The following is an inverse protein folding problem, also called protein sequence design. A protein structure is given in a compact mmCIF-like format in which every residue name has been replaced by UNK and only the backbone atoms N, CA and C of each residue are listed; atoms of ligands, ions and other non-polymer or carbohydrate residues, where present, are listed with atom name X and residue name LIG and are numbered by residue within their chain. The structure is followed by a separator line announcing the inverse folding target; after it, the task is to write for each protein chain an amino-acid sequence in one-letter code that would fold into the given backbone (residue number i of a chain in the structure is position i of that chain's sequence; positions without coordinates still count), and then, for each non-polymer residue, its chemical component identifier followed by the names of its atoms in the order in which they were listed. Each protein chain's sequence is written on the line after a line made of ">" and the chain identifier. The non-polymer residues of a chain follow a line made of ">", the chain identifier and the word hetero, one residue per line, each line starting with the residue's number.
data_IF_137394830218
#
_entry.id   IF_137394830218
#
_cell.length_a   1.000
_cell.length_b   1.000
_cell.length_c   1.000
_cell.angle_alpha   90.00
_cell.angle_beta   90.00
_cell.angle_gamma   90.00
#
_symmetry.space_group_name_H-M   'P 1'
#
loop_
_entity.id
_entity.type
_entity.pdbx_description
1 polymer ?
#
# COMPACT_ATOMS: atom_id res chain seq x y z
N UNK A 1 19.88 -14.19 -0.15
CA UNK A 1 19.23 -13.65 1.45
C UNK A 1 19.27 -14.79 2.15
N UNK A 2 19.14 -15.56 1.87
CA UNK A 2 18.35 -17.02 3.00
C UNK A 2 19.62 -17.30 4.15
N UNK A 3 21.03 -17.89 3.06
CA UNK A 3 21.83 -18.77 4.27
C UNK A 3 22.84 -17.27 4.75
N UNK A 4 22.26 -15.83 4.58
CA UNK A 4 22.60 -14.44 5.60
C UNK A 4 21.74 -14.77 6.61
N UNK A 5 20.65 -14.81 6.85
CA UNK A 5 19.51 -15.21 8.03
C UNK A 5 19.42 -16.23 8.78
N UNK A 6 20.57 -17.04 8.14
CA UNK A 6 20.17 -18.49 8.81
C UNK A 6 21.80 -18.65 9.72
N UNK A 7 22.56 -18.11 9.05
CA UNK A 7 23.90 -17.91 9.61
C UNK A 7 24.06 -17.00 10.81
N UNK A 8 23.20 -15.79 10.51
CA UNK A 8 23.45 -14.28 11.50
C UNK A 8 22.30 -14.08 11.62
N UNK A 9 21.10 -14.48 11.72
CA UNK A 9 19.53 -13.77 11.60
C UNK A 9 19.85 -13.18 13.27
N UNK A 10 20.86 -14.25 13.76
CA UNK A 10 19.94 -13.08 15.48
C UNK A 10 20.83 -12.24 15.55
N UNK A 11 21.79 -12.09 14.93
CA UNK A 11 23.14 -10.99 15.09
C UNK A 11 22.35 -9.98 14.09
N UNK A 12 21.26 -9.97 12.51
CA UNK A 12 20.48 -9.16 11.97
C UNK A 12 19.68 -8.64 12.65
N UNK A 13 19.73 -6.98 12.62
CA UNK A 13 17.82 -6.58 12.93
C UNK A 13 17.38 -6.29 11.64
N UNK A 14 16.13 -6.57 11.25
CA UNK A 14 15.32 -5.85 10.53
C UNK A 14 14.88 -4.99 10.57
N UNK A 15 15.31 -3.83 10.24
CA UNK A 15 15.25 -2.08 10.10
C UNK A 15 13.78 -1.94 9.10
N UNK A 16 13.00 -1.06 9.46
CA UNK A 16 12.17 -0.32 8.52
C UNK A 16 12.72 -0.05 7.44
N UNK A 17 13.98 0.46 7.19
CA UNK A 17 14.42 0.47 5.63
C UNK A 17 14.85 -0.87 5.20
N UNK A 18 15.06 -1.73 5.59
CA UNK A 18 15.37 -2.86 5.24
C UNK A 18 13.85 -3.59 4.60
N UNK A 19 12.28 -3.59 5.22
CA UNK A 19 11.27 -3.12 4.94
C UNK A 19 11.03 -2.77 4.07
N UNK A 20 11.41 -1.67 3.89
CA UNK A 20 10.86 -0.49 2.61
C UNK A 20 11.89 -1.03 1.34
N UNK A 21 12.77 -1.20 1.39
CA UNK A 21 13.58 -2.07 0.29
C UNK A 21 13.34 -2.74 -0.51
N UNK A 22 13.09 -3.82 0.85
CA UNK A 22 12.11 -5.35 -0.31
C UNK A 22 10.97 -5.00 -0.63
N UNK A 23 10.41 -4.00 0.00
CA UNK A 23 8.74 -3.39 -0.92
C UNK A 23 8.98 -2.73 -2.31
N UNK A 24 10.22 -2.37 -1.96
CA UNK A 24 9.90 -1.53 -3.83
C UNK A 24 10.95 -2.37 -4.80
N UNK A 25 11.38 -3.73 -4.22
CA UNK A 25 12.27 -4.43 -5.01
C UNK A 25 10.85 -4.66 -6.27
N UNK A 26 11.08 -4.70 -7.71
CA UNK A 26 9.83 -5.42 -8.40
C UNK A 26 10.19 -6.65 -8.71
N UNK A 27 11.43 -6.91 -9.06
CA UNK A 27 11.96 -8.44 -9.32
C UNK A 27 11.70 -9.44 -7.88
N UNK A 28 12.04 -9.47 -7.23
CA UNK A 28 11.83 -10.37 -6.01
C UNK A 28 11.44 -9.67 -4.47
N UNK A 29 10.72 -8.66 -4.53
CA UNK A 29 10.42 -8.08 -3.08
C UNK A 29 9.13 -8.96 -2.18
N UNK A 30 8.57 -9.45 -2.93
CA UNK A 30 7.43 -10.32 -1.92
C UNK A 30 8.09 -11.69 -0.89
N UNK A 31 8.73 -12.49 -2.24
CA UNK A 31 9.90 -13.15 -1.68
C UNK A 31 10.44 -12.74 -0.35
N UNK A 32 11.43 -11.99 -0.67
CA UNK A 32 12.20 -11.27 0.44
C UNK A 32 11.78 -10.92 1.66
N UNK A 33 10.41 -10.06 1.39
CA UNK A 33 9.34 -9.63 2.61
C UNK A 33 8.93 -11.01 3.40
N UNK A 34 8.64 -11.72 2.63
CA UNK A 34 7.92 -12.73 3.31
C UNK A 34 9.28 -13.48 4.07
N UNK A 35 10.44 -13.81 3.59
CA UNK A 35 11.40 -14.39 4.63
C UNK A 35 11.86 -13.37 5.70
N UNK A 36 11.82 -12.08 5.35
CA UNK A 36 12.50 -11.54 6.69
C UNK A 36 11.09 -11.48 7.53
N UNK A 37 9.73 -11.70 7.20
CA UNK A 37 8.93 -11.52 8.44
C UNK A 37 8.43 -12.73 8.98
N UNK A 38 8.93 -13.99 8.28
CA UNK A 38 8.78 -15.25 9.01
C UNK A 38 9.86 -15.58 10.40
N UNK A 39 11.25 -14.83 10.07
CA UNK A 39 11.94 -15.09 10.94
C UNK A 39 11.92 -13.89 12.15
N UNK A 40 11.30 -13.11 12.13
CA UNK A 40 11.66 -11.75 12.90
C UNK A 40 9.94 -11.14 13.08
N UNK A 41 8.74 -11.66 12.65
CA UNK A 41 7.49 -11.21 12.44
C UNK A 41 7.10 -9.80 14.09
N UNK A 42 7.21 -10.32 14.96
CA UNK A 42 7.16 -9.51 16.47
C UNK A 42 8.09 -8.44 16.45
N UNK A 43 9.13 -8.55 15.69
CA UNK A 43 10.39 -7.00 15.95
C UNK A 43 9.70 -6.71 15.02
N UNK A 44 9.17 -6.42 13.36
CA UNK A 44 9.04 -5.90 12.81
C UNK A 44 7.49 -4.89 12.87
N UNK A 45 7.66 -4.14 13.06
CA UNK A 45 6.31 -2.56 12.87
C UNK A 45 6.48 -2.25 11.74
N UNK A 46 4.88 -3.12 11.18
CA UNK A 46 4.55 -2.20 9.63
C UNK A 46 4.26 -0.82 9.87
N UNK A 47 4.66 0.09 9.17
CA UNK A 47 4.45 1.49 8.94
C UNK A 47 3.76 1.77 7.61
N UNK A 48 3.84 3.01 7.56
CA UNK A 48 3.14 3.63 5.81
C UNK A 48 4.05 3.78 5.36
N UNK A 49 5.01 3.94 5.39
CA UNK A 49 6.03 3.36 4.30
C UNK A 49 6.63 2.77 4.16
N UNK A 50 6.45 1.54 4.65
CA UNK A 50 6.52 0.19 4.07
C UNK A 50 5.07 -0.03 3.23
N UNK A 51 4.03 0.69 3.83
CA UNK A 51 2.59 0.59 3.03
C UNK A 51 2.86 1.03 1.71
N UNK A 52 3.48 3.00 1.83
CA UNK A 52 3.20 3.83 0.55
C UNK A 52 4.22 2.20 -0.24
N UNK A 53 5.34 1.68 -0.46
CA UNK A 53 6.35 0.96 -1.34
C UNK A 53 5.26 0.15 -1.72
N UNK A 54 4.77 -1.01 -0.76
CA UNK A 54 3.98 -2.24 -1.02
C UNK A 54 3.35 -1.80 -2.26
N UNK A 55 2.22 -0.49 -1.85
CA UNK A 55 1.20 -0.12 -2.59
C UNK A 55 1.68 0.43 -4.41
N UNK A 56 3.15 0.93 -4.04
CA UNK A 56 3.62 1.31 -5.24
C UNK A 56 4.34 0.35 -5.90
N UNK A 57 4.19 -1.02 -5.66
CA UNK A 57 5.27 -1.58 -5.96
C UNK A 57 4.42 -2.76 -7.33
N UNK A 58 4.74 -2.53 -8.97
CA UNK A 58 4.30 -2.89 -9.84
C UNK A 58 4.07 -4.01 -10.15
N UNK A 59 4.85 -5.06 -9.52
CA UNK A 59 4.86 -6.35 -9.76
C UNK A 59 4.20 -7.40 -8.78
N UNK A 60 4.09 -7.04 -7.60
CA UNK A 60 3.34 -7.32 -6.79
C UNK A 60 2.47 -7.02 -5.68
N UNK A 61 2.35 -5.41 -5.72
CA UNK A 61 2.12 -4.25 -4.90
C UNK A 61 0.43 -4.93 -4.27
N UNK A 62 -0.57 -5.88 -4.65
CA UNK A 62 -1.63 -6.07 -4.51
C UNK A 62 -1.59 -7.61 -3.69
N UNK A 63 -0.39 -7.88 -3.71
CA UNK A 63 -0.34 -9.52 -2.66
C UNK A 63 0.61 -9.14 -1.95
N UNK A 64 1.61 -8.00 -1.80
CA UNK A 64 2.28 -7.56 -0.63
C UNK A 64 1.42 -7.03 0.25
N UNK A 65 0.18 -6.34 -0.28
CA UNK A 65 -0.88 -5.27 0.73
C UNK A 65 -1.52 -7.02 1.07
N UNK A 66 -1.92 -7.75 0.74
CA UNK A 66 -2.57 -9.05 1.15
C UNK A 66 -2.00 -9.24 2.11
N UNK A 67 -0.45 -9.67 2.12
CA UNK A 67 0.28 -10.52 2.68
C UNK A 67 0.48 -9.49 4.57
N UNK A 68 1.03 -8.60 4.42
CA UNK A 68 0.95 -7.59 5.50
C UNK A 68 -0.37 -7.28 6.14
N UNK A 69 -1.26 -7.59 5.35
CA UNK A 69 -2.57 -7.37 6.38
C UNK A 69 -2.73 -8.60 7.21
N UNK A 70 -2.39 -10.25 6.35
CA UNK A 70 -3.11 -11.66 7.20
C UNK A 70 -1.81 -11.59 7.94
N UNK A 71 -0.89 -10.94 8.23
CA UNK A 71 0.32 -10.97 9.60
C UNK A 71 0.32 -9.86 10.34
N UNK A 72 -0.40 -8.80 10.31
CA UNK A 72 -0.52 -7.88 11.05
C UNK A 72 -1.95 -7.14 11.22
N UNK A 73 -2.92 -7.55 10.65
CA UNK A 73 -4.39 -7.25 10.86
C UNK A 73 -4.35 -5.61 10.45
N UNK A 74 -5.69 -5.21 10.72
CA UNK A 74 -6.07 -4.04 10.73
C UNK A 74 -5.34 -2.48 11.87
N UNK A 75 -4.29 -3.67 12.22
CA UNK A 75 -3.44 -2.21 12.76
C UNK A 75 -2.48 -1.30 12.37
N UNK A 76 -2.87 -1.33 10.89
CA UNK A 76 -1.33 -0.60 10.29
C UNK A 76 -2.37 0.65 9.76
N UNK A 77 -1.86 1.93 10.01
CA UNK A 77 -2.36 3.49 9.60
C UNK A 77 -2.13 3.55 8.08
N UNK A 78 -3.47 3.75 7.60
CA UNK A 78 -3.38 3.78 6.04
C UNK A 78 -3.10 5.36 5.70
N UNK A 79 -2.07 5.54 5.27
CA UNK A 79 -2.32 7.21 4.67
C UNK A 79 -2.65 7.87 3.52
N UNK A 80 -3.32 8.93 3.34
CA UNK A 80 -3.38 9.24 1.97
C UNK A 80 -2.46 8.90 0.49
N UNK A 81 -0.98 9.15 1.40
CA UNK A 81 0.48 8.69 0.53
C UNK A 81 -0.38 7.30 0.02
N UNK A 82 -0.36 6.53 1.05
CA UNK A 82 -0.61 4.97 0.65
C UNK A 82 -2.11 4.68 -0.49
N UNK A 83 -2.77 5.31 -0.10
CA UNK A 83 -3.78 5.43 -1.37
C UNK A 83 -3.57 6.10 -2.45
N UNK A 84 -1.93 7.20 -2.88
CA UNK A 84 -1.79 7.58 -3.83
C UNK A 84 -0.90 6.86 -4.47
N UNK A 85 -0.25 6.03 -3.60
CA UNK A 85 0.82 4.76 -4.71
C UNK A 85 -0.27 3.39 -5.06
N UNK A 86 -1.06 3.17 -4.33
CA UNK A 86 -2.22 2.12 -4.53
C UNK A 86 -2.63 2.81 -6.02
N UNK A 87 -3.48 3.80 -6.16
CA UNK A 87 -3.80 4.54 -7.07
C UNK A 87 -2.99 4.51 -8.67
N UNK A 88 -1.62 4.87 -8.57
CA UNK A 88 -0.64 4.70 -9.72
C UNK A 88 -0.44 3.43 -9.76
N UNK A 89 -0.71 2.38 -8.97
CA UNK A 89 -0.17 1.16 -8.83
C UNK A 89 -0.92 0.54 -10.47
N UNK A 90 -0.72 -0.28 -11.54
CA UNK A 90 -1.78 -1.29 -12.37
C UNK A 90 -2.43 -1.50 -12.02
N UNK A 91 -2.30 -2.42 -11.18
CA UNK A 91 -3.13 -3.11 -10.08
C UNK A 91 -4.06 -2.20 -9.16
N UNK A 92 -4.01 -0.59 -9.20
CA UNK A 92 -4.35 0.02 -8.22
C UNK A 92 -5.82 -0.35 -7.52
N UNK A 93 -6.66 -0.60 -8.52
CA UNK A 93 -7.83 -1.04 -8.31
C UNK A 93 -8.54 -1.91 -7.10
N UNK A 94 -7.46 -3.29 -7.41
CA UNK A 94 -7.51 -4.64 -6.47
C UNK A 94 -6.89 -3.78 -4.87
N UNK A 95 -5.80 -3.01 -4.58
CA UNK A 95 -4.98 -2.37 -3.27
C UNK A 95 -6.29 -1.64 -2.81
N UNK A 96 -6.73 -0.76 -3.54
CA UNK A 96 -7.92 -0.08 -2.75
C UNK A 96 -8.87 -0.66 -2.19
N UNK A 97 -9.46 -2.22 -2.52
CA UNK A 97 -10.03 -2.72 -2.24
C UNK A 97 -10.10 -3.71 -0.96
N UNK A 98 -8.65 -3.92 -1.15
CA UNK A 98 -7.52 -4.56 0.05
C UNK A 98 -7.56 -3.34 1.21
N UNK A 99 -7.31 -2.14 1.01
CA UNK A 99 -7.42 -1.05 1.69
C UNK A 99 -8.78 -0.65 2.36
N UNK A 100 -9.83 -0.42 1.55
CA UNK A 100 -11.02 -0.25 2.32
C UNK A 100 -11.73 -0.37 3.40
N UNK A 101 -11.87 -1.45 4.10
CA UNK A 101 -12.24 -2.16 4.97
C UNK A 101 -11.77 -1.84 6.56
N UNK A 102 -9.94 -0.68 6.11
CA UNK A 102 -9.22 -0.67 7.11
C UNK A 102 -9.03 0.72 7.47
N UNK A 103 -9.54 1.41 6.28
CA UNK A 103 -8.92 2.57 6.50
C UNK A 103 -10.26 3.66 6.66
N UNK A 104 -10.10 3.98 7.65
CA UNK A 104 -11.33 5.47 7.90
C UNK A 104 -11.39 6.01 7.32
N UNK A 105 -10.19 6.97 6.83
CA UNK A 105 -10.29 8.34 5.81
C UNK A 105 -10.88 7.39 4.39
N UNK A 106 -10.58 6.37 3.61
CA UNK A 106 -11.30 5.62 2.84
C UNK A 106 -12.68 5.31 3.01
N UNK A 107 -12.88 5.52 3.89
CA UNK A 107 -14.69 5.05 3.98
C UNK A 107 -15.26 6.00 4.19
N UNK A 108 -14.71 7.43 4.79
CA UNK A 108 -15.12 8.85 4.97
C UNK A 108 -15.48 9.59 3.61
N UNK A 109 -13.97 9.26 2.89
CA UNK A 109 -14.22 9.62 1.00
C UNK A 109 -15.30 8.77 0.81
N UNK A 110 -15.97 7.52 0.85
CA UNK A 110 -16.27 6.76 0.25
C UNK A 110 -17.76 7.01 0.64
N UNK A 111 -18.10 7.20 1.46
CA UNK A 111 -19.55 8.07 2.35
C UNK A 111 -20.25 9.24 1.72
N UNK A 112 -18.89 10.23 1.27
CA UNK A 112 -19.34 11.43 1.12
C UNK A 112 -19.69 11.41 -0.56
N UNK A 113 -19.06 10.74 -0.68
CA UNK A 113 -19.10 10.13 -2.74
C UNK A 113 -20.54 9.32 -2.40
N UNK A 114 -21.18 9.68 -3.44
CA UNK A 114 -22.44 8.82 -4.08
C UNK A 114 -22.62 7.59 -3.78
N UNK A 115 -21.51 6.93 -3.97
CA UNK A 115 -21.13 5.62 -4.28
C UNK A 115 -22.38 4.66 -3.19
N UNK A 116 -21.91 4.66 -2.26
CA UNK A 116 -22.80 3.62 -1.28
C UNK A 116 -24.14 3.09 -2.03
N UNK A 117 -24.78 3.76 -2.85
CA UNK A 117 -26.39 3.94 -3.38
C UNK A 117 -26.33 2.73 -4.57
N UNK A 118 -25.15 2.27 -5.36
CA UNK A 118 -24.55 1.47 -6.01
C UNK A 118 -23.89 0.42 -5.77
N UNK A 119 -24.51 -0.82 -5.09
CA UNK A 119 -23.78 -1.70 -4.89
C UNK A 119 -22.38 -2.49 -6.18
N UNK A 120 -21.45 -3.05 -5.06
CA UNK A 120 -20.27 -3.69 -5.31
C UNK A 120 -20.02 -3.59 -7.17
N UNK A 121 -19.95 -3.15 -7.95
CA UNK A 121 -19.89 -3.18 -9.13
C UNK A 121 -18.34 -2.95 -9.67
N UNK A 122 -17.71 -3.39 -9.98
CA UNK A 122 -16.19 -3.07 -10.58
C UNK A 122 -16.23 -2.00 -11.62
N UNK A 123 -17.24 -2.08 -12.33
CA UNK A 123 -17.28 -0.98 -13.06
C UNK A 123 -17.33 0.80 -12.66
N UNK A 124 -18.01 0.74 -11.46
CA UNK A 124 -18.78 2.10 -10.81
C UNK A 124 -17.06 2.02 -9.99
N UNK A 125 -16.44 1.02 -9.64
CA UNK A 125 -15.02 1.27 -8.42
C UNK A 125 -14.00 1.67 -10.17
N UNK A 126 -14.11 1.16 -10.95
CA UNK A 126 -13.10 1.88 -12.19
C UNK A 126 -13.59 3.05 -12.57
N UNK A 127 -14.76 3.63 -12.43
CA UNK A 127 -15.26 5.06 -12.61
C UNK A 127 -15.05 5.78 -11.66
N UNK A 128 -14.91 5.36 -10.45
CA UNK A 128 -14.70 6.10 -9.40
C UNK A 128 -13.19 6.49 -9.10
N UNK A 129 -12.39 5.68 -9.71
CA UNK A 129 -10.82 5.64 -9.47
C UNK A 129 -10.09 6.40 -10.43
N UNK A 130 -10.71 6.63 -11.46
CA UNK A 130 -10.36 7.68 -12.44
C UNK A 130 -11.01 9.04 -12.35
N UNK A 131 -12.07 9.13 -11.40
CA UNK A 131 -12.30 10.04 -10.83
C UNK A 131 -11.53 10.89 -9.80
N UNK A 132 -11.41 10.00 -9.49
CA UNK A 132 -10.58 10.71 -7.82
C UNK A 132 -9.13 10.72 -8.47
N UNK A 133 -8.44 9.79 -9.27
CA UNK A 133 -7.58 10.78 -9.72
C UNK A 133 -7.02 11.60 -10.54
N UNK A 134 -8.32 12.04 -11.44
CA UNK A 134 -8.22 13.24 -12.18
C UNK A 134 -8.34 14.14 -11.34
N UNK A 135 -9.26 13.94 -10.09
CA UNK A 135 -9.11 15.53 -8.84
C UNK A 135 -8.13 15.46 -8.04
N UNK A 136 -7.22 14.29 -8.50
CA UNK A 136 -6.11 14.12 -7.21
C UNK A 136 -5.05 15.07 -8.26
N UNK A 137 -5.05 14.57 -9.68
CA UNK A 137 -4.05 15.04 -10.46
C UNK A 137 -4.82 16.77 -10.41
N UNK A 138 -5.52 16.82 -10.38
CA UNK A 138 -6.08 18.35 -10.75
C UNK A 138 -5.45 19.09 -9.60
N UNK A 139 -5.48 18.89 -8.37
CA UNK A 139 -5.41 19.45 -7.10
C UNK A 139 -3.56 19.13 -6.96
N UNK A 140 -3.03 18.27 -7.66
CA UNK A 140 -1.62 18.61 -7.38
C UNK A 140 -1.14 19.43 -8.51
N UNK A 141 -1.45 19.92 -9.68
CA UNK A 141 -1.05 20.68 -10.95
C UNK A 141 -1.59 22.12 -10.47
N UNK A 142 -2.64 22.00 -9.58
CA UNK A 142 -3.27 23.26 -8.67
C UNK A 142 -1.85 24.27 -8.36
N UNK A 143 -0.86 23.94 -7.58
CA UNK A 143 0.16 24.15 -6.95
C UNK A 143 1.16 25.14 -7.16
N UNK A 144 1.01 25.48 -8.90
CA UNK A 144 2.02 26.17 -9.41
C UNK A 144 1.14 27.08 -10.05
N UNK A 145 0.32 28.17 -10.06
CA UNK A 145 0.48 29.68 -10.65
C UNK A 145 -0.64 30.41 -9.61
N UNK A 146 -0.16 31.00 -9.01
CA UNK A 146 -0.94 32.21 -8.86
C UNK A 146 0.04 33.27 -7.73
N UNK A 147 1.02 34.04 -8.74
CA UNK A 147 1.88 34.91 -8.35
C UNK A 147 1.55 36.07 -9.78
N UNK A 148 1.19 36.75 -8.73
CA UNK A 148 0.40 38.28 -9.70
C UNK A 148 1.57 38.67 -10.41
#
# INVERSE_FOLDING_TARGET
>A
MELLLDRKGHEIKITEKVMQKAAENEDCGLPIMKLLMSRKIDEIKITSKIMESAAGNWSDGAEMIRYLFEQKGDKIWITPRVLQAALRNPDGAEIVQLLYPRSYLIQKIMRRSRYQRQGRDARKWDKWIKRLYGTALQAASGGKTKTM
#
